data_IF_446463638908
#
_entry.id   IF_446463638908
#
_cell.length_a   1.000
_cell.length_b   1.000
_cell.length_c   1.000
_cell.angle_alpha   90.00
_cell.angle_beta   90.00
_cell.angle_gamma   90.00
#
_symmetry.space_group_name_H-M   'P 1'
#
loop_
_entity.id
_entity.type
_entity.pdbx_description
1 polymer ?
#
# COMPACT_ATOMS: atom_id res chain seq x y z
N UNK A 1 -2.04 28.44 6.46
CA UNK A 1 -1.38 27.65 5.68
C UNK A 1 -2.34 26.53 6.24
N UNK A 2 -2.96 26.17 5.32
CA UNK A 2 -3.57 24.83 5.51
C UNK A 2 -2.84 23.24 6.26
N UNK A 3 -2.81 22.81 6.88
CA UNK A 3 -1.59 21.51 7.41
C UNK A 3 -1.97 20.81 6.48
N UNK A 4 -1.01 20.30 5.28
CA UNK A 4 -1.28 19.05 4.70
C UNK A 4 -1.17 18.31 5.38
N UNK A 5 -2.53 17.27 5.64
CA UNK A 5 -2.89 16.33 6.21
C UNK A 5 -2.23 14.68 5.01
N UNK A 6 -0.74 15.09 5.54
CA UNK A 6 0.45 14.06 5.31
C UNK A 6 -0.42 13.00 6.97
N UNK A 7 -0.90 11.82 6.25
CA UNK A 7 -1.02 10.70 6.71
C UNK A 7 -0.22 10.49 7.01
N UNK A 8 0.17 10.50 8.37
CA UNK A 8 1.13 9.45 8.77
C UNK A 8 0.90 8.39 9.17
N UNK A 9 1.47 7.35 8.48
CA UNK A 9 0.87 5.68 8.39
C UNK A 9 2.00 5.61 9.72
N UNK A 10 1.95 5.46 10.73
CA UNK A 10 3.22 5.15 12.01
C UNK A 10 3.08 3.53 12.43
N UNK A 11 2.16 3.00 12.02
CA UNK A 11 2.54 1.34 11.33
C UNK A 11 1.69 0.61 10.17
N UNK A 12 2.08 -0.48 9.92
CA UNK A 12 1.70 -1.40 8.70
C UNK A 12 0.13 -1.51 8.88
N UNK A 13 -0.38 -1.58 10.50
CA UNK A 13 -1.57 -2.03 10.42
C UNK A 13 -2.53 -0.86 10.29
N UNK A 14 -2.37 0.51 10.21
CA UNK A 14 -2.89 1.40 10.08
C UNK A 14 -3.88 1.73 8.05
N UNK A 15 -2.65 0.90 7.51
CA UNK A 15 -3.07 0.54 6.63
C UNK A 15 -4.25 -0.23 5.93
N UNK A 16 -5.17 0.29 5.06
CA UNK A 16 -6.41 -0.08 4.45
C UNK A 16 -6.41 -0.52 2.78
N UNK A 17 -6.87 -1.45 2.98
CA UNK A 17 -7.43 -1.83 1.10
C UNK A 17 -7.86 -0.69 0.57
N UNK A 18 -8.76 0.40 1.16
CA UNK A 18 -9.75 1.71 0.54
C UNK A 18 -8.19 2.87 -0.16
N UNK A 19 -7.49 3.11 1.31
CA UNK A 19 -6.17 3.66 0.99
C UNK A 19 -5.17 3.70 0.28
N UNK A 20 -5.16 2.14 -0.17
CA UNK A 20 -3.73 0.92 -0.98
C UNK A 20 -4.90 1.67 -2.15
N UNK A 21 -6.53 1.28 -2.69
CA UNK A 21 -6.80 1.48 -3.79
C UNK A 21 -6.96 2.88 -4.23
N UNK A 22 -6.90 3.63 -3.80
CA UNK A 22 -7.27 5.28 -3.74
C UNK A 22 -5.76 5.67 -3.80
N UNK A 23 -4.67 5.14 -3.41
CA UNK A 23 -3.13 5.89 -3.75
C UNK A 23 -2.84 5.33 -4.82
N UNK A 24 -3.06 3.76 -5.07
CA UNK A 24 -2.22 2.99 -5.94
C UNK A 24 -2.81 3.22 -7.62
N UNK A 25 -4.26 3.41 -7.49
CA UNK A 25 -5.57 4.36 -8.79
C UNK A 25 -5.22 3.14 -10.03
N UNK A 26 -4.73 1.94 -9.61
CA UNK A 26 -5.22 0.96 -10.62
C UNK A 26 -5.63 -0.28 -10.50
N UNK A 27 -6.37 -0.50 -9.52
CA UNK A 27 -7.58 -1.24 -9.23
C UNK A 27 -7.87 -1.49 -7.53
N UNK A 28 -9.28 -2.13 -7.36
CA UNK A 28 -9.62 -2.04 -5.87
C UNK A 28 -8.72 -3.56 -5.81
N UNK A 29 -7.48 -2.88 -4.59
CA UNK A 29 -7.34 -4.22 -3.58
C UNK A 29 -8.41 -4.59 -2.36
N UNK A 30 -8.20 -5.86 -2.85
CA UNK A 30 -9.65 -6.90 -1.69
C UNK A 30 -8.43 -7.39 -0.72
N UNK A 31 -7.17 -7.54 -0.44
CA UNK A 31 -6.59 -7.95 0.27
C UNK A 31 -4.89 -7.10 0.13
N UNK A 32 -4.06 -7.29 0.82
CA UNK A 32 -2.71 -7.07 1.00
C UNK A 32 -2.11 -7.78 2.37
N UNK A 33 -0.61 -8.07 2.11
CA UNK A 33 0.35 -8.40 3.20
C UNK A 33 1.42 -7.48 2.95
N UNK A 34 1.78 -7.50 4.14
CA UNK A 34 3.21 -6.85 4.67
C UNK A 34 4.77 -7.68 5.25
N UNK A 35 5.75 -7.50 4.48
CA UNK A 35 6.63 -8.00 5.39
C UNK A 35 7.72 -6.93 5.78
N UNK A 36 8.58 -6.99 6.62
CA UNK A 36 9.69 -6.02 7.14
C UNK A 36 10.76 -6.46 6.25
N UNK A 37 11.06 -5.81 5.60
CA UNK A 37 12.24 -5.83 4.46
C UNK A 37 13.45 -5.16 4.95
N UNK A 38 13.37 -4.51 5.98
CA UNK A 38 15.08 -3.67 6.22
C UNK A 38 15.23 -3.92 8.05
N UNK A 39 16.05 -4.16 8.07
CA UNK A 39 17.01 -4.29 9.54
C UNK A 39 17.44 -3.09 10.23
N UNK A 40 17.72 -1.99 9.23
CA UNK A 40 18.97 -1.05 9.07
C UNK A 40 18.49 0.57 9.93
N UNK A 41 18.88 0.73 10.95
CA UNK A 41 19.42 1.93 11.47
C UNK A 41 18.98 3.24 10.83
N UNK A 42 18.04 3.80 9.99
CA UNK A 42 17.38 4.71 9.57
C UNK A 42 15.78 4.99 9.25
N UNK A 43 15.25 4.03 8.59
CA UNK A 43 13.89 3.69 7.88
C UNK A 43 13.11 2.50 8.21
N UNK A 44 12.10 2.06 9.04
CA UNK A 44 11.33 1.03 9.06
C UNK A 44 10.42 0.84 7.52
N UNK A 45 11.29 -0.38 7.06
CA UNK A 45 10.77 -0.18 5.21
C UNK A 45 10.21 -1.94 5.30
N UNK A 46 8.82 -1.66 5.26
CA UNK A 46 7.78 -2.70 4.74
C UNK A 46 7.58 -3.12 3.31
N UNK A 47 7.74 -4.11 2.78
CA UNK A 47 7.00 -4.71 1.67
C UNK A 47 5.46 -4.77 1.87
N UNK A 48 4.76 -4.42 1.20
CA UNK A 48 3.49 -4.87 0.88
C UNK A 48 3.00 -5.36 -0.35
N UNK A 49 3.00 -6.51 -0.51
CA UNK A 49 2.19 -7.39 -1.44
C UNK A 49 0.32 -7.01 -1.55
N UNK A 50 -0.10 -7.08 -2.82
CA UNK A 50 -0.86 -6.58 -3.35
C UNK A 50 -2.07 -7.91 -3.84
N UNK A 51 -3.55 -7.77 -3.37
CA UNK A 51 -4.17 -8.65 -4.31
C UNK A 51 -5.41 -8.20 -4.66
N UNK A 52 -5.36 -7.88 -5.45
CA UNK A 52 -6.72 -6.83 -6.44
C UNK A 52 -8.33 -8.00 -6.65
N UNK A 53 -9.42 -6.96 -6.13
CA UNK A 53 -9.81 -7.86 -6.60
C UNK A 53 -10.30 -8.71 -8.07
N UNK A 54 -10.80 -9.82 -8.24
CA UNK A 54 -10.95 -9.93 -9.79
C UNK A 54 -12.15 -9.23 -10.08
N UNK A 55 -11.25 -8.48 -11.13
CA UNK A 55 -11.85 -7.46 -12.36
C UNK A 55 -11.74 -8.60 -13.45
N UNK A 56 -12.52 -7.55 -15.18
CA UNK A 56 -11.86 -7.68 -16.08
C UNK A 56 -10.34 -7.93 -16.43
N UNK A 57 -10.06 -8.90 -16.97
CA UNK A 57 -8.06 -8.87 -16.98
C UNK A 57 -7.80 -7.54 -18.21
N UNK A 58 -8.68 -6.55 -18.20
CA UNK A 58 -8.29 -5.32 -18.94
C UNK A 58 -7.75 -4.02 -17.07
N UNK A 59 -8.48 -4.13 -16.33
CA UNK A 59 -8.23 -4.24 -14.94
C UNK A 59 -7.23 -4.20 -14.28
N UNK A 60 -6.50 -5.71 -14.40
CA UNK A 60 -5.76 -5.97 -13.81
C UNK A 60 -4.11 -5.37 -13.25
N UNK A 61 -4.28 -4.31 -13.64
CA UNK A 61 -3.07 -3.27 -14.33
C UNK A 61 -2.49 -2.95 -13.04
N UNK A 62 -2.35 -3.06 -11.67
CA UNK A 62 -1.65 -2.93 -10.46
C UNK A 62 -0.49 -3.38 -9.84
N UNK A 63 0.50 -2.91 -9.71
CA UNK A 63 1.60 -3.62 -9.12
C UNK A 63 1.30 -4.69 -8.14
N UNK A 64 1.95 -5.97 -8.13
CA UNK A 64 2.16 -7.09 -7.47
C UNK A 64 2.58 -6.47 -6.28
N UNK A 65 3.31 -5.42 -5.57
CA UNK A 65 3.84 -4.94 -4.47
C UNK A 65 4.43 -3.78 -4.86
N UNK A 66 4.40 -3.06 -3.38
CA UNK A 66 4.38 -1.89 -3.36
C UNK A 66 6.02 -2.08 -2.00
N UNK A 67 7.13 -0.54 -1.69
CA UNK A 67 7.51 -0.40 -0.68
C UNK A 67 7.24 0.71 0.13
N UNK A 68 7.22 0.60 1.22
CA UNK A 68 5.95 1.84 2.29
C UNK A 68 7.61 2.11 2.83
N UNK A 69 7.88 3.70 2.64
CA UNK A 69 9.07 4.03 3.57
C UNK A 69 8.88 5.41 4.38
#
# INVERSE_FOLDING_TARGET
MQPTRTAVLDRPEDLTCDWLTAALGAGQVSGFSFERIGTGQMSECYRVSLEYAAGPAEQAGGPASVVLK
#
